data_IF_922328467461
#
_entry.id   IF_922328467461
#
_cell.length_a   1.000
_cell.length_b   1.000
_cell.length_c   1.000
_cell.angle_alpha   90.00
_cell.angle_beta   90.00
_cell.angle_gamma   90.00
#
_symmetry.space_group_name_H-M   'P 1'
#
loop_
_entity.id
_entity.type
_entity.pdbx_description
1 polymer ?
#
# COMPACT_ATOMS: atom_id res chain seq x y z
N UNK A 1 -0.40 -9.08 -4.30
CA UNK A 1 0.68 -8.16 -4.11
C UNK A 1 2.16 -8.82 -4.24
N UNK A 2 1.65 -10.34 -3.37
CA UNK A 2 2.63 -11.74 -4.04
C UNK A 2 2.29 -12.38 -5.78
N UNK A 3 0.82 -12.19 -5.58
CA UNK A 3 0.42 -12.09 -7.09
C UNK A 3 1.33 -11.16 -8.28
N UNK A 4 0.91 -10.29 -7.93
CA UNK A 4 1.26 -9.43 -8.93
C UNK A 4 3.22 -9.29 -9.12
N UNK A 5 3.82 -9.67 -8.02
CA UNK A 5 5.02 -9.71 -8.32
C UNK A 5 5.18 -11.40 -8.71
N UNK A 6 4.71 -12.37 -8.57
CA UNK A 6 5.04 -13.95 -9.13
C UNK A 6 4.86 -13.33 -10.85
N UNK A 7 3.82 -12.13 -11.03
CA UNK A 7 3.51 -12.58 -12.77
C UNK A 7 4.12 -11.26 -13.01
N UNK A 8 5.08 -10.82 -12.20
CA UNK A 8 5.73 -9.47 -12.61
C UNK A 8 4.84 -8.84 -13.79
N UNK A 9 3.34 -8.17 -12.76
CA UNK A 9 2.88 -7.40 -13.50
C UNK A 9 3.12 -5.83 -12.73
N UNK A 10 3.20 -4.83 -13.51
CA UNK A 10 3.28 -3.45 -13.10
C UNK A 10 1.11 -2.89 -12.52
N UNK A 11 1.71 -2.61 -11.44
CA UNK A 11 0.46 -1.80 -10.74
C UNK A 11 0.56 -0.24 -9.12
N UNK A 12 -0.45 -0.14 -9.59
CA UNK A 12 -0.02 1.34 -8.71
C UNK A 12 -1.08 1.02 -7.24
N UNK A 13 -0.89 1.38 -6.19
CA UNK A 13 -1.49 1.47 -4.78
C UNK A 13 -2.02 2.62 -4.30
N UNK A 14 -2.90 2.55 -3.65
CA UNK A 14 -3.59 3.88 -2.92
C UNK A 14 -3.66 3.90 -2.03
N UNK A 15 -3.84 4.73 -0.96
CA UNK A 15 -4.04 4.93 0.68
C UNK A 15 -4.65 5.93 1.25
N UNK A 16 -5.90 6.29 1.89
CA UNK A 16 -5.98 7.04 2.79
C UNK A 16 -5.53 6.72 4.35
N UNK A 17 -5.45 7.49 4.61
CA UNK A 17 -5.58 7.42 6.89
C UNK A 17 -6.15 7.33 7.52
N UNK A 18 -6.41 6.73 8.15
CA UNK A 18 -7.70 6.15 9.06
C UNK A 18 -8.37 7.51 9.60
N UNK A 19 -7.58 8.77 9.77
CA UNK A 19 -8.36 9.99 10.14
C UNK A 19 -8.48 10.74 8.92
N UNK A 20 -8.67 10.35 7.39
CA UNK A 20 -8.91 11.26 6.33
C UNK A 20 -8.30 12.20 6.09
N UNK A 21 -7.28 12.76 6.42
CA UNK A 21 -6.57 14.09 6.24
C UNK A 21 -5.08 13.62 5.52
N UNK A 22 -4.76 12.44 5.26
CA UNK A 22 -4.13 12.28 4.20
C UNK A 22 -3.96 11.48 3.38
N UNK A 23 -3.18 11.20 2.54
CA UNK A 23 -3.27 9.55 1.29
C UNK A 23 -2.17 9.70 0.80
N UNK A 24 -1.78 8.57 0.10
CA UNK A 24 -1.11 8.44 -0.98
C UNK A 24 -1.33 7.87 -2.61
N UNK A 25 -0.22 7.71 -3.07
CA UNK A 25 -0.32 6.63 -4.40
C UNK A 25 1.18 6.14 -4.37
N UNK A 26 1.44 4.71 -4.72
CA UNK A 26 2.36 4.44 -5.37
C UNK A 26 2.89 3.49 -6.48
N UNK A 27 3.73 3.76 -7.48
CA UNK A 27 3.47 2.94 -8.27
C UNK A 27 4.76 2.20 -8.32
N UNK A 28 4.61 0.38 -8.58
CA UNK A 28 5.02 -0.60 -8.18
C UNK A 28 4.95 -1.28 -9.53
N UNK A 29 6.45 -1.60 -10.08
CA UNK A 29 7.16 -2.19 -11.33
C UNK A 29 7.97 -2.55 -10.50
N UNK A 30 7.33 -4.47 -10.22
CA UNK A 30 8.43 -5.53 -9.84
C UNK A 30 10.09 -5.58 -10.37
N UNK A 31 10.98 -5.28 -9.22
CA UNK A 31 12.14 -5.35 -9.20
C UNK A 31 12.93 -3.78 -9.81
N UNK A 32 12.11 -3.06 -9.75
CA UNK A 32 12.33 -1.76 -10.30
C UNK A 32 11.96 -0.60 -9.12
N UNK A 33 10.80 -0.42 -8.92
CA UNK A 33 10.62 0.50 -7.66
C UNK A 33 10.16 -0.47 -6.39
N UNK A 34 10.28 -0.07 -5.29
CA UNK A 34 10.11 -0.19 -4.07
C UNK A 34 9.04 -1.17 -3.66
N UNK A 35 8.59 -2.08 -3.33
CA UNK A 35 7.71 -2.88 -3.06
C UNK A 35 7.43 -2.99 -1.68
N UNK A 36 6.07 -3.29 -0.85
CA UNK A 36 5.16 -2.99 0.50
C UNK A 36 5.26 -4.74 0.54
N UNK A 37 5.70 -5.82 0.38
CA UNK A 37 6.59 -6.71 0.65
C UNK A 37 7.32 -7.06 1.87
N UNK A 38 6.86 -8.05 2.99
CA UNK A 38 8.63 -8.14 3.62
C UNK A 38 9.27 -8.81 2.86
N UNK A 39 10.45 -8.78 3.57
CA UNK A 39 12.05 -9.01 3.03
C UNK A 39 11.98 -10.56 2.97
N UNK A 40 10.85 -11.68 3.03
CA UNK A 40 10.81 -13.26 3.06
C UNK A 40 10.48 -13.38 1.81
N UNK A 41 9.99 -12.76 0.69
CA UNK A 41 9.70 -13.28 -0.56
C UNK A 41 10.80 -13.33 -1.79
N UNK A 42 11.75 -12.23 -1.85
CA UNK A 42 12.43 -11.03 -2.67
C UNK A 42 13.57 -12.17 -2.58
N UNK A 43 13.60 -13.21 -3.59
CA UNK A 43 15.17 -13.79 -4.56
C UNK A 43 15.84 -12.41 -4.66
N UNK A 44 16.95 -12.82 -4.09
CA UNK A 44 18.16 -12.15 -4.78
C UNK A 44 18.27 -10.54 -5.67
N UNK A 45 17.11 -9.87 -5.95
CA UNK A 45 17.24 -8.53 -6.66
C UNK A 45 17.54 -7.05 -5.65
N UNK A 46 17.90 -6.26 -6.20
CA UNK A 46 18.25 -5.41 -4.81
C UNK A 46 17.39 -4.24 -4.27
N UNK A 47 16.72 -4.42 -4.47
CA UNK A 47 15.36 -3.52 -4.19
C UNK A 47 14.86 -3.38 -2.89
N UNK A 48 14.77 -2.72 -1.85
CA UNK A 48 14.14 -2.41 -0.55
C UNK A 48 12.85 -2.58 -0.28
N UNK A 49 11.66 -3.21 -0.22
CA UNK A 49 10.57 -3.16 0.12
C UNK A 49 10.46 -3.16 1.52
N UNK A 50 9.30 -2.16 1.49
CA UNK A 50 9.63 -1.07 2.93
C UNK A 50 8.02 -1.40 3.64
N UNK A 51 7.94 -3.01 3.96
CA UNK A 51 6.44 -3.10 4.88
C UNK A 51 6.34 -2.07 5.85
N UNK A 52 4.80 -1.83 6.35
CA UNK A 52 4.69 -0.96 7.51
C UNK A 52 5.09 -1.90 8.56
N UNK A 53 4.56 -1.12 9.61
CA UNK A 53 5.80 -2.02 10.90
C UNK A 53 4.67 -3.31 11.72
N UNK A 54 3.63 -2.85 11.07
CA UNK A 54 2.59 -4.06 11.53
C UNK A 54 2.82 -5.27 10.95
N UNK A 55 3.26 -5.41 9.52
CA UNK A 55 3.69 -6.48 9.17
C UNK A 55 4.91 -6.66 9.14
N UNK A 56 5.91 -5.61 9.69
CA UNK A 56 7.24 -6.27 9.75
C UNK A 56 6.80 -7.01 11.18
N UNK A 57 6.42 -6.36 12.51
CA UNK A 57 6.16 -7.47 13.22
C UNK A 57 5.66 -8.49 13.18
N UNK A 58 4.85 -8.87 12.63
CA UNK A 58 4.26 -9.91 12.26
C UNK A 58 2.84 -10.14 13.13
N UNK A 59 2.28 -9.01 13.40
CA UNK A 59 1.20 -8.16 14.26
C UNK A 59 0.02 -8.36 13.48
N UNK A 60 -1.24 -9.30 13.90
CA UNK A 60 -2.61 -9.72 13.43
C UNK A 60 -3.08 -7.91 13.17
N UNK A 61 -3.52 -7.57 11.72
CA UNK A 61 -3.92 -6.18 11.73
C UNK A 61 -5.64 -5.96 12.47
N UNK A 62 -6.17 -7.15 12.90
CA UNK A 62 -7.60 -7.13 13.68
C UNK A 62 -6.82 -6.67 15.16
N UNK A 63 -6.14 -7.44 15.57
CA UNK A 63 -5.76 -6.18 17.02
C UNK A 63 -5.79 -4.80 17.27
N UNK A 64 -5.21 -3.94 15.70
CA UNK A 64 -5.55 -2.78 15.56
C UNK A 64 -6.77 -2.22 16.06
N UNK A 65 -7.82 -2.79 15.05
CA UNK A 65 -9.36 -2.51 14.80
C UNK A 65 -9.67 -2.81 16.12
N UNK A 66 -10.43 -1.44 16.29
CA UNK A 66 -11.64 -1.13 17.49
C UNK A 66 -12.58 -1.43 17.49
N UNK A 67 -13.46 -2.47 18.29
CA UNK A 67 -14.56 -2.41 17.91
C UNK A 67 -15.49 -1.87 18.38
N UNK A 68 -16.47 -1.26 17.33
CA UNK A 68 -17.31 -0.28 17.22
C UNK A 68 -17.30 1.18 16.98
N UNK A 69 -15.93 0.82 16.63
CA UNK A 69 -15.30 2.79 15.79
C UNK A 69 -14.89 2.14 14.47
N UNK A 70 -15.18 2.99 13.67
CA UNK A 70 -14.91 3.41 12.07
C UNK A 70 -13.89 4.20 11.95
N UNK A 71 -13.12 3.98 10.96
CA UNK A 71 -12.48 4.65 10.43
C UNK A 71 -12.73 6.00 9.38
N UNK A 72 -12.62 7.20 9.65
CA UNK A 72 -12.85 8.42 9.11
C UNK A 72 -12.67 8.45 7.51
N UNK A 73 -13.99 9.06 6.71
CA UNK A 73 -13.99 8.96 5.72
C UNK A 73 -14.40 10.49 4.82
N UNK A 74 -13.21 11.41 4.60
CA UNK A 74 -13.36 12.09 3.94
C UNK A 74 -13.88 12.35 1.96
N UNK A 75 -14.61 12.49 1.64
CA UNK A 75 -14.94 12.24 0.37
C UNK A 75 -14.24 13.47 -0.54
N UNK A 76 -13.50 14.36 0.23
CA UNK A 76 -12.55 15.06 -0.33
C UNK A 76 -11.27 14.56 -0.45
N UNK A 77 -10.54 13.75 0.42
CA UNK A 77 -9.38 13.25 0.47
C UNK A 77 -9.85 12.07 -0.55
N UNK A 78 -10.65 11.13 -0.48
CA UNK A 78 -10.27 10.11 -1.35
C UNK A 78 -10.82 10.69 -3.10
N UNK A 79 -11.42 11.50 -3.22
CA UNK A 79 -11.76 12.19 -4.90
C UNK A 79 -9.97 12.48 -4.85
N UNK A 80 -9.39 13.62 -4.44
CA UNK A 80 -7.82 13.79 -4.76
C UNK A 80 -6.87 12.36 -4.71
N UNK A 81 -7.22 11.79 -4.01
CA UNK A 81 -6.39 10.45 -3.97
C UNK A 81 -6.64 9.68 -5.53
N UNK A 82 -8.39 9.55 -5.53
CA UNK A 82 -8.52 8.97 -6.97
C UNK A 82 -8.37 9.39 -8.47
N UNK A 83 -8.25 10.91 -8.24
CA UNK A 83 -7.73 12.22 -9.10
C UNK A 83 -6.05 11.61 -9.81
N UNK A 84 -5.42 12.07 -8.37
CA UNK A 84 -3.92 11.59 -8.95
C UNK A 84 -3.82 10.23 -9.22
N UNK A 85 -4.36 8.96 -9.38
CA UNK A 85 -4.61 7.55 -9.17
C UNK A 85 -4.62 7.23 -10.80
N UNK A 86 -5.77 7.97 -10.94
CA UNK A 86 -6.35 7.53 -12.14
C UNK A 86 -5.23 8.64 -13.25
N UNK A 87 -4.55 10.23 -13.00
CA UNK A 87 -3.97 10.80 -13.31
C UNK A 87 -2.55 10.11 -13.73
N UNK A 88 -1.92 9.64 -13.11
CA UNK A 88 -1.08 8.68 -12.88
C UNK A 88 -0.62 6.81 -14.15
N UNK A 89 -2.10 6.74 -13.74
CA UNK A 89 -2.49 5.42 -15.12
C UNK A 89 -2.58 6.11 -16.30
N UNK A 90 -2.89 7.25 -17.06
CA UNK A 90 -2.86 7.74 -18.10
C UNK A 90 -1.83 7.96 -18.76
#
# INVERSE_FOLDING_TARGET
>A
MVACNEENEVWMESGVSENAVSGHIQFIEPGRTACFALLYVAKADRLQCMPPLVIASNIDERTLKREGVCAASLPTTMAVIAGFLVQNAL
#
